data_IF_786393263068
#
_entry.id   IF_786393263068
#
_cell.length_a   1.000
_cell.length_b   1.000
_cell.length_c   1.000
_cell.angle_alpha   90.00
_cell.angle_beta   90.00
_cell.angle_gamma   90.00
#
_symmetry.space_group_name_H-M   'P 1'
#
loop_
_entity.id
_entity.type
_entity.pdbx_description
1 polymer ?
#
# COMPACT_ATOMS: atom_id res chain seq x y z
N UNK A 1 -23.96 -22.01 27.30
CA UNK A 1 -24.89 -20.49 26.60
C UNK A 1 -23.45 -20.49 25.11
N UNK A 2 -24.46 -20.03 24.07
CA UNK A 2 -23.87 -20.39 22.98
C UNK A 2 -23.78 -18.76 22.22
N UNK A 3 -22.99 -17.95 22.71
CA UNK A 3 -22.93 -16.48 21.64
C UNK A 3 -22.66 -16.53 20.19
N UNK A 4 -23.72 -16.86 19.48
CA UNK A 4 -23.26 -17.66 17.94
C UNK A 4 -22.96 -15.94 17.35
N UNK A 5 -21.06 -17.02 16.92
CA UNK A 5 -20.50 -15.65 16.14
C UNK A 5 -21.31 -15.62 14.56
N UNK A 6 -21.99 -14.34 15.03
CA UNK A 6 -22.66 -14.02 13.41
C UNK A 6 -21.21 -14.08 12.08
N UNK A 7 -21.39 -14.69 11.22
CA UNK A 7 -20.88 -15.23 10.52
C UNK A 7 -20.81 -14.02 9.21
N UNK A 8 -19.57 -13.12 9.50
CA UNK A 8 -19.80 -12.13 8.85
C UNK A 8 -20.11 -12.33 7.38
N UNK A 9 -21.14 -12.37 6.38
CA UNK A 9 -21.48 -12.58 5.26
C UNK A 9 -20.96 -12.05 3.85
N UNK A 10 -20.09 -10.68 4.53
CA UNK A 10 -19.54 -10.19 3.18
C UNK A 10 -17.89 -9.72 3.47
N UNK A 11 -17.29 -10.87 2.68
CA UNK A 11 -16.20 -10.54 3.01
C UNK A 11 -15.36 -8.88 2.95
N UNK A 12 -15.04 -8.51 3.82
CA UNK A 12 -14.51 -7.37 4.03
C UNK A 12 -13.88 -6.37 2.95
N UNK A 13 -14.34 -5.03 2.47
CA UNK A 13 -14.09 -4.72 1.53
C UNK A 13 -12.84 -3.42 2.23
N UNK A 14 -11.68 -3.28 2.10
CA UNK A 14 -10.78 -2.36 2.30
C UNK A 14 -10.35 -1.45 1.18
N UNK A 15 -10.69 -0.40 1.90
CA UNK A 15 -10.49 1.42 1.07
C UNK A 15 -9.15 1.61 0.61
N UNK A 16 -8.88 2.59 0.01
CA UNK A 16 -7.94 2.86 -0.29
C UNK A 16 -7.32 4.01 -0.07
N UNK A 17 -6.73 4.51 0.60
CA UNK A 17 -6.64 5.95 1.36
C UNK A 17 -4.79 6.14 0.80
N UNK A 18 -5.15 7.05 -0.32
CA UNK A 18 -3.78 7.77 -0.47
C UNK A 18 -3.04 8.50 0.78
N UNK A 19 -1.64 8.81 0.79
CA UNK A 19 -0.56 8.89 1.74
C UNK A 19 -0.36 10.42 0.90
N UNK A 20 -0.69 11.90 1.43
CA UNK A 20 0.77 13.19 0.70
C UNK A 20 1.65 12.81 -0.01
N UNK A 21 2.41 12.61 1.71
CA UNK A 21 3.46 12.01 1.29
C UNK A 21 4.35 10.77 -0.02
N UNK A 22 3.50 10.02 -0.71
CA UNK A 22 3.46 9.32 -1.12
C UNK A 22 4.02 10.02 -2.62
N UNK A 23 4.77 9.80 -3.35
CA UNK A 23 5.41 9.41 -4.59
C UNK A 23 4.10 8.71 -5.64
N UNK A 24 4.13 9.11 -6.79
CA UNK A 24 3.31 8.60 -7.27
C UNK A 24 3.65 7.33 -8.01
N UNK A 25 5.31 6.84 -8.36
CA UNK A 25 5.87 5.64 -8.70
C UNK A 25 5.75 4.82 -7.33
N UNK A 26 5.57 4.99 -5.86
CA UNK A 26 5.76 4.86 -4.70
C UNK A 26 4.00 4.23 -4.92
N UNK A 27 3.29 4.89 -5.20
CA UNK A 27 1.65 4.10 -5.34
C UNK A 27 1.42 3.17 -6.05
N UNK A 28 1.69 3.48 -7.22
CA UNK A 28 1.71 2.50 -8.22
C UNK A 28 2.27 1.12 -8.18
N UNK A 29 3.50 1.16 -7.49
CA UNK A 29 4.61 -0.10 -7.19
C UNK A 29 3.53 -0.55 -6.28
N UNK A 30 3.17 -0.22 -4.88
CA UNK A 30 2.32 -0.79 -4.32
C UNK A 30 1.05 -1.71 -4.70
N UNK A 31 0.20 -0.74 -5.86
CA UNK A 31 -0.83 -1.17 -6.59
C UNK A 31 -0.36 -2.66 -7.56
N UNK A 32 0.57 -2.50 -7.98
CA UNK A 32 1.36 -3.84 -8.92
C UNK A 32 1.72 -4.77 -7.97
N UNK A 33 2.18 -4.47 -6.71
CA UNK A 33 2.66 -5.93 -5.77
C UNK A 33 1.48 -6.19 -5.07
N UNK A 34 0.68 -5.67 -4.90
CA UNK A 34 -1.06 -6.10 -4.17
C UNK A 34 -1.29 -7.05 -5.14
N UNK A 35 -1.08 -6.51 -6.81
CA UNK A 35 -2.01 -7.77 -7.75
C UNK A 35 -1.13 -8.65 -7.96
N UNK A 36 0.09 -8.54 -7.98
CA UNK A 36 0.87 -9.49 -8.15
C UNK A 36 1.04 -10.64 -7.24
N UNK A 37 0.96 -10.13 -5.86
CA UNK A 37 0.64 -11.14 -4.79
C UNK A 37 -0.94 -11.99 -4.72
N UNK A 38 -1.84 -10.85 -5.22
CA UNK A 38 -3.26 -11.78 -5.23
C UNK A 38 -3.26 -12.91 -6.67
N UNK A 39 -2.31 -12.67 -7.77
CA UNK A 39 -1.95 -13.69 -8.55
C UNK A 39 -1.07 -15.24 -8.14
N UNK A 40 -0.25 -14.43 -7.52
CA UNK A 40 0.44 -16.27 -6.28
C UNK A 40 -0.24 -16.82 -6.19
N UNK A 41 -1.20 -15.77 -5.09
CA UNK A 41 -2.10 -16.41 -4.42
C UNK A 41 -3.26 -17.61 -4.97
N UNK A 42 -3.51 -17.05 -5.95
CA UNK A 42 -4.35 -17.93 -6.78
C UNK A 42 -3.71 -18.88 -7.72
N UNK A 43 -2.49 -19.00 -7.80
CA UNK A 43 -1.60 -20.04 -8.38
C UNK A 43 -1.53 -21.42 -7.50
N UNK A 44 -2.71 -22.28 -7.05
CA UNK A 44 -2.81 -23.03 -6.63
C UNK A 44 -1.87 -24.45 -7.02
N UNK A 45 -1.22 -25.16 -6.23
CA UNK A 45 -0.22 -26.59 -6.68
C UNK A 45 -1.51 -27.59 -7.17
N UNK A 46 -2.26 -27.42 -7.83
CA UNK A 46 -3.45 -28.98 -8.23
C UNK A 46 -5.02 -27.49 -8.20
N UNK A 47 -6.09 -28.48 -7.56
CA UNK A 47 -7.24 -28.59 -8.05
C UNK A 47 -7.83 -27.43 -6.92
N UNK A 48 -7.24 -27.16 -5.66
CA UNK A 48 -7.36 -26.27 -4.30
C UNK A 48 -6.70 -25.00 -4.07
N UNK A 49 -7.57 -24.15 -4.17
CA UNK A 49 -6.83 -22.84 -3.55
C UNK A 49 -6.10 -23.05 -2.14
N UNK A 50 -5.17 -22.04 -2.08
CA UNK A 50 -4.13 -22.05 -0.80
C UNK A 50 -5.34 -21.95 0.76
N UNK A 51 -4.79 -22.83 1.50
CA UNK A 51 -5.73 -23.05 2.71
C UNK A 51 -5.01 -21.44 3.63
N UNK A 52 -6.29 -20.76 4.15
CA UNK A 52 -5.85 -19.77 4.91
C UNK A 52 -6.82 -18.66 4.52
N UNK A 53 -6.36 -17.65 5.11
CA UNK A 53 -7.32 -16.44 4.75
C UNK A 53 -6.55 -16.01 3.36
N UNK A 54 -7.88 -15.34 2.44
CA UNK A 54 -7.52 -14.58 1.44
C UNK A 54 -6.82 -13.47 1.35
N UNK A 55 -5.87 -12.77 0.42
CA UNK A 55 -5.10 -11.59 0.48
C UNK A 55 -6.48 -10.42 0.44
N UNK A 56 -6.14 -9.92 1.15
CA UNK A 56 -7.52 -8.15 1.35
C UNK A 56 -7.24 -7.52 -0.05
N UNK A 57 -8.37 -7.50 -0.03
CA UNK A 57 -9.43 -7.03 -1.68
C UNK A 57 -9.01 -5.37 -0.81
N UNK A 58 -8.50 -4.42 -1.54
CA UNK A 58 -8.06 -3.24 -1.80
C UNK A 58 -9.23 -2.19 -2.83
N UNK A 59 -10.04 -1.68 -2.27
CA UNK A 59 -10.88 -0.88 -3.93
C UNK A 59 -10.26 0.55 -3.54
N UNK A 60 -10.62 1.09 -4.57
CA UNK A 60 -10.56 2.88 -4.56
C UNK A 60 -11.54 3.07 -4.34
N UNK A 61 -11.56 4.48 -3.62
CA UNK A 61 -12.79 5.00 -3.30
C UNK A 61 -13.46 6.11 -4.48
N UNK A 62 -15.23 6.13 -4.08
CA UNK A 62 -15.65 6.83 -5.80
C UNK A 62 -15.05 8.24 -5.90
N UNK A 63 -15.31 8.52 -4.07
CA UNK A 63 -14.34 10.14 -4.57
C UNK A 63 -13.17 9.57 -3.78
N UNK A 64 -11.81 10.11 -4.41
CA UNK A 64 -10.51 9.88 -3.90
C UNK A 64 -9.98 10.34 -2.71
N UNK A 65 -9.98 9.78 -1.74
CA UNK A 65 -9.15 10.30 -0.23
C UNK A 65 -7.69 10.61 0.10
N UNK A 66 -7.57 11.84 0.00
CA UNK A 66 -5.62 11.77 0.34
C UNK A 66 -5.43 11.77 2.09
N UNK A 67 -4.67 11.11 2.64
CA UNK A 67 -4.79 11.53 4.25
C UNK A 67 -3.26 12.17 4.15
N UNK A 68 -3.13 13.34 5.25
CA UNK A 68 -1.93 13.49 5.79
C UNK A 68 -1.61 12.91 6.94
N UNK A 69 -0.59 11.88 6.68
CA UNK A 69 -0.01 10.98 7.27
C UNK A 69 1.52 11.15 7.41
N UNK A 70 1.87 10.52 8.65
CA UNK A 70 3.07 10.60 9.27
C UNK A 70 3.89 9.70 8.03
N UNK A 71 5.00 9.92 7.50
CA UNK A 71 5.58 9.60 6.46
C UNK A 71 6.76 8.84 7.21
N UNK A 72 7.36 7.94 6.34
CA UNK A 72 8.29 7.17 6.93
C UNK A 72 10.04 7.48 7.02
N UNK A 73 10.69 6.99 7.51
CA UNK A 73 12.24 7.74 7.50
C UNK A 73 13.35 6.62 6.63
N UNK A 74 13.86 6.96 6.50
CA UNK A 74 15.19 5.87 5.58
C UNK A 74 14.62 5.63 3.95
N UNK A 75 13.33 6.42 3.25
CA UNK A 75 13.38 5.90 2.12
C UNK A 75 13.85 6.57 0.93
N UNK A 76 14.14 6.13 0.25
CA UNK A 76 14.76 6.53 -1.10
C UNK A 76 14.03 8.16 -1.82
N UNK A 77 14.79 9.02 -2.43
CA UNK A 77 14.35 10.39 -2.45
C UNK A 77 13.19 10.46 -3.36
N UNK A 78 13.34 9.17 -4.81
CA UNK A 78 11.90 8.84 -5.47
C UNK A 78 10.71 8.52 -4.89
N UNK A 79 10.47 8.11 -3.48
CA UNK A 79 9.76 7.12 -2.81
C UNK A 79 8.57 9.11 -2.40
N UNK A 80 8.89 9.47 -1.90
CA UNK A 80 8.35 10.85 -1.36
C UNK A 80 7.64 11.88 -2.97
N UNK A 81 6.66 12.81 -1.98
CA UNK A 81 5.93 13.88 -3.40
C UNK A 81 6.33 14.94 -2.95
N UNK A 82 7.17 15.41 -4.00
CA UNK A 82 7.84 16.74 -4.05
C UNK A 82 7.39 18.03 -3.41
N UNK A 83 5.96 17.82 -3.97
CA UNK A 83 5.37 18.84 -3.67
C UNK A 83 4.81 18.88 -2.05
N UNK A 84 4.84 17.67 -1.31
CA UNK A 84 4.88 17.60 -0.06
C UNK A 84 6.16 18.00 0.32
N UNK A 85 7.50 17.55 0.36
CA UNK A 85 8.45 17.53 1.10
C UNK A 85 8.57 19.11 1.05
N UNK A 86 8.43 19.98 -0.38
CA UNK A 86 8.07 21.56 -0.15
C UNK A 86 7.25 22.22 0.94
N UNK A 87 6.36 21.41 1.59
CA UNK A 87 5.28 22.30 2.64
C UNK A 87 6.25 21.46 3.93
N UNK A 88 7.43 20.92 4.07
CA UNK A 88 7.89 20.56 4.78
C UNK A 88 9.05 21.99 5.64
N UNK A 89 9.45 22.20 7.04
CA UNK A 89 10.36 23.27 7.68
C UNK A 89 12.01 21.85 7.42
N UNK A 90 12.83 23.00 6.76
CA UNK A 90 14.11 21.96 6.52
C UNK A 90 14.86 20.96 7.49
N UNK A 91 14.42 21.59 8.76
CA UNK A 91 14.71 20.07 10.07
C UNK A 91 14.01 19.32 9.88
N UNK A 92 12.49 19.34 10.12
CA UNK A 92 11.91 17.81 9.52
C UNK A 92 11.87 17.49 8.41
N UNK A 93 12.65 17.69 6.78
CA UNK A 93 12.68 17.18 5.99
C UNK A 93 14.14 16.42 6.31
N UNK A 94 15.29 17.01 6.95
CA UNK A 94 16.40 16.64 7.37
C UNK A 94 15.76 15.22 8.72
N UNK A 95 15.71 15.21 9.39
CA UNK A 95 14.64 14.19 9.99
C UNK A 95 14.07 12.98 9.43
N UNK A 96 13.81 13.17 8.23
CA UNK A 96 12.92 12.07 7.71
C UNK A 96 14.25 10.84 6.86
N UNK A 97 16.10 11.85 7.13
CA UNK A 97 17.13 10.79 6.72
C UNK A 97 16.79 10.44 5.23
N UNK A 98 16.68 10.79 4.49
CA UNK A 98 16.32 10.46 3.04
C UNK A 98 17.87 10.38 2.46
N UNK A 99 16.94 8.90 1.61
CA UNK A 99 18.40 8.39 1.10
C UNK A 99 18.34 9.16 -0.69
N UNK A 100 19.81 9.38 -1.10
CA UNK A 100 20.12 10.11 -2.21
C UNK A 100 20.09 9.55 -2.99
N UNK A 101 19.46 8.43 -3.52
CA UNK A 101 19.36 7.54 -4.29
C UNK A 101 17.95 7.19 -4.71
N UNK A 102 17.60 6.61 -6.56
CA UNK A 102 16.36 6.45 -6.97
C UNK A 102 16.38 5.03 -6.06
N UNK A 103 15.39 4.26 -5.55
CA UNK A 103 14.76 2.79 -5.24
C UNK A 103 13.69 2.60 -6.58
N UNK A 104 14.47 1.16 -7.32
CA UNK A 104 14.16 0.25 -8.55
C UNK A 104 12.68 0.43 -8.22
N UNK A 105 11.43 0.82 -9.17
CA UNK A 105 10.13 0.02 -8.49
C UNK A 105 9.64 -1.26 -9.39
N UNK A 106 10.48 -1.70 -10.10
CA UNK A 106 10.44 -2.88 -11.21
C UNK A 106 10.10 -3.69 -9.82
N UNK A 107 9.46 -4.71 -10.49
CA UNK A 107 8.98 -6.17 -10.25
C UNK A 107 9.37 -7.00 -11.58
N UNK A 108 9.56 -8.21 -10.40
CA UNK A 108 10.00 -9.83 -11.52
C UNK A 108 8.92 -9.45 -12.73
N UNK A 109 9.86 -10.09 -13.95
CA UNK A 109 8.35 -10.66 -14.96
C UNK A 109 7.97 -12.01 -14.70
#
# INVERSE_FOLDING_TARGET
DHSDQERQTHPKTFFIVEAFWQSDELKVFLRLLDTWHLWDWRQSIGDRLPGGNPPRKRVELAEPRVANSAAPKGLWKNCYNDAWLDTLKPHVRRQLGIIDEDYDFRLPD
#
